data_IF_959274070850
#
_entry.id   IF_959274070850
#
_cell.length_a   1.000
_cell.length_b   1.000
_cell.length_c   1.000
_cell.angle_alpha   90.00
_cell.angle_beta   90.00
_cell.angle_gamma   90.00
#
_symmetry.space_group_name_H-M   'P 1'
#
loop_
_entity.id
_entity.type
_entity.pdbx_description
1 polymer ?
#
# COMPACT_ATOMS: atom_id res chain seq x y z
N UNK A 1 -9.54 -9.06 26.20
CA UNK A 1 -8.61 -7.38 26.04
C UNK A 1 -7.14 -7.93 25.57
N UNK A 2 -6.61 -8.52 25.02
CA UNK A 2 -5.59 -9.41 24.17
C UNK A 2 -4.90 -8.44 23.72
N UNK A 3 -3.64 -7.71 24.56
CA UNK A 3 -2.90 -6.38 23.76
C UNK A 3 -1.91 -7.16 22.87
N UNK A 4 -1.62 -8.29 22.76
CA UNK A 4 -0.38 -9.42 22.26
C UNK A 4 -0.66 -9.03 20.85
N UNK A 5 -1.76 -8.69 20.22
CA UNK A 5 -2.10 -8.88 18.29
C UNK A 5 -1.31 -6.94 18.22
N UNK A 6 -1.54 -6.22 18.81
CA UNK A 6 -0.68 -4.85 19.03
C UNK A 6 0.79 -4.89 18.86
N UNK A 7 1.45 -5.60 20.03
CA UNK A 7 2.28 -5.45 20.54
C UNK A 7 3.16 -6.34 19.31
N UNK A 8 2.37 -7.60 19.04
CA UNK A 8 3.27 -8.28 18.10
C UNK A 8 3.75 -7.42 16.72
N UNK A 9 2.33 -6.70 16.26
CA UNK A 9 3.08 -6.56 15.00
C UNK A 9 3.90 -4.96 15.26
N UNK A 10 3.39 -3.72 15.92
CA UNK A 10 4.00 -2.78 16.34
C UNK A 10 5.46 -2.83 17.08
N UNK A 11 5.93 -4.36 17.37
CA UNK A 11 7.16 -4.62 17.88
C UNK A 11 8.02 -5.16 16.30
N UNK A 12 7.65 -5.97 15.66
CA UNK A 12 8.17 -5.80 14.26
C UNK A 12 8.33 -4.75 13.64
N UNK A 13 8.10 -3.72 13.87
CA UNK A 13 7.98 -2.39 13.13
C UNK A 13 9.12 -1.50 13.93
N UNK A 14 9.13 -2.15 14.96
CA UNK A 14 10.23 -1.40 16.30
C UNK A 14 11.90 -2.07 15.97
N UNK A 15 12.07 -3.38 15.37
CA UNK A 15 13.51 -3.46 15.24
C UNK A 15 13.93 -3.13 14.07
N UNK A 16 13.68 -2.42 13.36
CA UNK A 16 14.70 -1.55 12.28
C UNK A 16 15.61 -1.44 13.10
N UNK A 17 17.05 -1.07 12.26
CA UNK A 17 18.27 -0.35 12.60
C UNK A 17 17.93 0.89 12.02
N UNK A 18 18.01 1.85 12.61
CA UNK A 18 17.57 3.21 12.43
C UNK A 18 18.58 3.99 11.12
N UNK A 19 17.77 3.80 10.02
CA UNK A 19 18.62 4.74 8.49
C UNK A 19 19.03 5.96 8.76
N UNK A 20 20.09 6.21 9.39
CA UNK A 20 20.97 7.13 9.45
C UNK A 20 20.61 8.17 7.85
N UNK A 21 19.81 8.84 7.61
CA UNK A 21 19.73 9.84 6.51
C UNK A 21 20.92 10.56 6.26
N UNK A 22 22.39 10.35 5.39
CA UNK A 22 23.08 11.05 5.61
C UNK A 22 22.55 12.57 4.68
N UNK A 23 22.64 13.54 5.50
CA UNK A 23 22.28 14.58 4.92
C UNK A 23 23.33 15.27 4.47
N UNK A 24 23.76 15.83 3.03
CA UNK A 24 24.62 16.76 2.87
C UNK A 24 24.26 18.01 3.17
N UNK A 25 24.88 19.03 3.13
CA UNK A 25 24.79 20.34 4.04
C UNK A 25 24.72 21.01 2.65
N UNK A 26 23.88 21.67 3.07
CA UNK A 26 23.70 23.07 2.76
C UNK A 26 23.98 23.51 0.89
N UNK A 27 23.58 23.91 0.04
CA UNK A 27 23.51 24.82 -1.24
C UNK A 27 21.91 24.89 -1.22
N UNK A 28 22.01 26.61 0.06
CA UNK A 28 20.42 27.10 -0.70
C UNK A 28 20.66 27.52 -2.56
N UNK A 29 19.92 26.80 -2.89
CA UNK A 29 19.41 27.39 -4.45
C UNK A 29 17.80 26.96 -4.02
N UNK A 30 17.37 28.49 -4.13
CA UNK A 30 15.87 28.01 -4.60
C UNK A 30 15.04 27.71 -5.83
N UNK A 31 14.94 26.66 -5.88
CA UNK A 31 14.78 25.76 -7.35
C UNK A 31 13.22 25.68 -7.37
N UNK A 32 12.08 26.21 -7.95
CA UNK A 32 11.09 26.59 -8.43
C UNK A 32 9.75 25.74 -8.33
N UNK A 33 9.07 26.23 -7.59
CA UNK A 33 7.74 25.45 -6.84
C UNK A 33 6.94 25.43 -8.45
N UNK A 34 7.04 25.79 -9.77
CA UNK A 34 6.89 25.58 -10.60
C UNK A 34 5.86 24.39 -11.18
N UNK A 35 6.39 23.55 -10.56
CA UNK A 35 5.61 22.46 -11.33
C UNK A 35 4.12 21.74 -10.54
N UNK A 36 3.79 22.09 -9.76
CA UNK A 36 2.68 21.46 -9.14
C UNK A 36 1.62 22.61 -10.16
N UNK A 37 1.48 23.90 -9.80
CA UNK A 37 0.60 24.52 -11.10
C UNK A 37 0.62 24.30 -12.71
N UNK A 38 1.32 23.17 -12.88
CA UNK A 38 0.75 22.49 -14.41
C UNK A 38 0.46 21.79 -14.59
N UNK A 39 -0.18 21.25 -13.60
CA UNK A 39 -1.00 19.59 -13.65
C UNK A 39 -2.81 20.02 -13.76
N UNK A 40 -3.21 20.91 -13.71
CA UNK A 40 -4.35 21.49 -13.60
C UNK A 40 -4.92 22.45 -15.16
N UNK A 41 -4.17 22.27 -16.25
CA UNK A 41 -4.70 22.97 -17.09
C UNK A 41 -5.13 21.54 -18.07
N UNK A 42 -5.77 21.93 -19.05
CA UNK A 42 -6.89 21.30 -19.82
C UNK A 42 -6.20 20.29 -20.65
N UNK A 43 -4.96 20.38 -21.26
CA UNK A 43 -3.75 19.68 -22.06
C UNK A 43 -3.73 18.29 -21.78
N UNK A 44 -3.72 17.37 -22.67
CA UNK A 44 -3.07 16.06 -22.41
C UNK A 44 -1.76 16.74 -22.07
N UNK A 45 -1.00 15.76 -21.42
CA UNK A 45 0.60 16.21 -21.09
C UNK A 45 1.03 16.01 -22.21
N UNK A 46 1.80 17.11 -22.80
CA UNK A 46 2.89 17.18 -24.00
C UNK A 46 3.98 15.72 -24.21
N UNK A 47 3.94 14.79 -24.89
CA UNK A 47 5.15 13.62 -24.90
C UNK A 47 6.06 13.67 -23.74
N UNK A 48 6.75 14.97 -24.12
CA UNK A 48 7.80 15.14 -23.63
C UNK A 48 7.95 15.52 -21.80
N UNK A 49 7.39 16.15 -21.70
CA UNK A 49 6.41 16.36 -20.38
C UNK A 49 5.96 14.86 -19.56
N UNK A 50 5.25 14.20 -20.08
CA UNK A 50 5.12 12.88 -19.52
C UNK A 50 6.39 11.62 -19.64
N UNK A 51 7.60 11.94 -20.78
CA UNK A 51 8.78 11.12 -20.40
C UNK A 51 8.93 12.00 -19.24
N UNK A 52 9.40 13.01 -18.92
CA UNK A 52 9.92 13.57 -17.53
C UNK A 52 9.63 13.14 -16.15
N UNK A 53 8.31 13.55 -16.39
CA UNK A 53 7.73 12.89 -15.42
C UNK A 53 8.01 11.62 -15.11
N UNK A 54 7.51 10.57 -16.09
CA UNK A 54 8.05 9.17 -15.63
C UNK A 54 9.31 8.68 -15.12
N UNK A 55 10.38 9.64 -15.86
CA UNK A 55 11.49 9.66 -15.47
C UNK A 55 11.90 10.14 -13.61
N UNK A 56 11.56 11.21 -13.44
CA UNK A 56 11.39 11.78 -12.22
C UNK A 56 10.39 11.03 -11.50
N UNK A 57 9.77 10.00 -11.71
CA UNK A 57 8.92 9.41 -10.82
C UNK A 57 9.09 7.66 -10.39
N UNK A 58 10.53 7.21 -10.96
CA UNK A 58 10.73 5.86 -11.23
C UNK A 58 12.58 6.01 -10.37
N UNK A 59 12.48 4.89 -9.51
CA UNK A 59 13.61 4.97 -9.13
C UNK A 59 15.08 4.56 -10.05
N UNK A 60 16.15 4.93 -10.00
CA UNK A 60 17.22 4.38 -10.20
C UNK A 60 18.16 2.98 -9.99
N UNK A 61 17.57 2.71 -8.69
CA UNK A 61 18.62 2.25 -7.83
C UNK A 61 17.24 1.11 -7.38
N UNK A 62 16.35 0.26 -8.19
CA UNK A 62 15.72 -0.91 -8.08
C UNK A 62 16.31 -2.07 -7.61
N UNK A 63 17.28 -2.09 -8.33
CA UNK A 63 18.07 -3.82 -7.68
C UNK A 63 18.59 -4.17 -6.64
N UNK A 64 19.35 -2.74 -6.38
CA UNK A 64 19.67 -2.89 -5.25
C UNK A 64 18.77 -2.70 -3.91
N UNK A 65 17.51 -1.67 -4.07
CA UNK A 65 16.61 -1.59 -3.15
C UNK A 65 15.95 -3.16 -3.01
N UNK A 66 15.71 -3.98 -4.21
CA UNK A 66 15.34 -4.84 -3.90
C UNK A 66 15.85 -6.19 -3.22
N UNK A 67 17.76 -6.24 -3.56
CA UNK A 67 17.93 -6.70 -2.86
C UNK A 67 18.43 -6.80 -1.07
N UNK A 68 18.04 -5.13 -1.17
CA UNK A 68 18.22 -4.91 0.37
C UNK A 68 16.97 -5.34 0.74
N UNK A 69 15.71 -4.96 0.42
CA UNK A 69 14.53 -4.87 1.53
C UNK A 69 13.31 -5.95 0.94
N UNK A 70 14.15 -6.85 -0.40
CA UNK A 70 13.14 -7.38 -0.77
C UNK A 70 12.76 -8.67 0.11
N UNK A 71 13.69 -9.21 1.13
CA UNK A 71 13.04 -10.11 2.17
C UNK A 71 12.22 -9.25 3.08
N UNK A 72 12.29 -8.16 4.09
CA UNK A 72 11.51 -7.15 4.59
C UNK A 72 10.03 -7.06 3.90
N UNK A 73 10.47 -6.67 2.50
CA UNK A 73 8.88 -6.29 1.96
C UNK A 73 8.21 -7.40 2.10
N UNK A 74 8.65 -9.11 1.86
CA UNK A 74 8.04 -10.36 1.60
C UNK A 74 7.24 -10.59 3.13
N UNK A 75 8.16 -10.49 4.17
CA UNK A 75 7.49 -10.75 5.76
C UNK A 75 6.63 -10.28 5.75
N UNK A 76 6.68 -8.55 6.00
CA UNK A 76 6.18 -7.37 6.07
C UNK A 76 4.52 -7.33 5.31
N UNK A 77 4.72 -7.84 3.93
CA UNK A 77 3.47 -7.91 3.01
C UNK A 77 2.44 -9.37 3.75
N UNK A 78 3.47 -10.54 4.04
CA UNK A 78 2.87 -11.42 4.32
C UNK A 78 1.83 -11.35 5.57
N UNK A 79 2.57 -10.42 6.51
CA UNK A 79 2.14 -10.33 7.74
C UNK A 79 0.58 -9.44 7.72
N UNK A 80 0.70 -8.22 7.03
CA UNK A 80 -0.34 -7.29 6.51
C UNK A 80 -1.43 -7.93 5.79
N UNK A 81 -1.15 -8.97 4.80
CA UNK A 81 -2.34 -10.12 4.49
C UNK A 81 -3.17 -10.77 5.51
N UNK A 82 -2.11 -11.66 6.59
CA UNK A 82 -2.71 -12.37 7.57
C UNK A 82 -3.45 -11.53 8.65
N UNK A 83 -3.12 -10.70 9.26
CA UNK A 83 -3.28 -9.91 9.99
C UNK A 83 -5.17 -9.16 9.47
N UNK A 84 -5.19 -8.96 8.31
CA UNK A 84 -6.53 -8.50 7.59
C UNK A 84 -7.38 -9.71 6.76
N UNK A 85 -6.76 -11.06 7.40
CA UNK A 85 -7.78 -11.91 6.69
C UNK A 85 -8.77 -12.82 7.39
N UNK A 86 -10.13 -11.72 6.98
CA UNK A 86 -11.30 -12.19 7.77
C UNK A 86 -11.75 -13.60 7.58
N UNK A 87 -12.24 -14.11 8.71
CA UNK A 87 -12.67 -16.12 8.17
C UNK A 87 -14.22 -16.29 7.45
N UNK A 88 -14.19 -16.79 5.99
CA UNK A 88 -15.61 -16.49 5.97
C UNK A 88 -16.52 -16.78 6.93
N UNK A 89 -16.66 -16.94 7.65
CA UNK A 89 -17.89 -16.96 8.25
C UNK A 89 -18.20 -16.03 9.28
N UNK A 90 -16.94 -14.89 9.59
CA UNK A 90 -17.13 -13.76 9.99
C UNK A 90 -18.37 -12.73 10.08
N UNK A 91 -18.65 -12.16 10.60
CA UNK A 91 -19.41 -11.19 10.48
C UNK A 91 -18.50 -9.52 10.24
N UNK A 92 -19.13 -8.71 9.38
CA UNK A 92 -17.89 -7.83 8.85
C UNK A 92 -18.59 -6.84 10.31
N UNK A 93 -18.80 -7.23 11.60
CA UNK A 93 -18.90 -6.13 13.01
C UNK A 93 -18.27 -6.66 13.98
N UNK A 94 -17.56 -7.85 13.22
CA UNK A 94 -16.34 -9.16 14.51
C UNK A 94 -15.62 -8.25 14.57
N UNK A 95 -15.09 -8.19 16.49
CA UNK A 95 -13.79 -7.60 16.55
C UNK A 95 -12.71 -7.88 15.52
N UNK A 96 -12.19 -8.90 15.09
CA UNK A 96 -11.02 -9.13 13.85
C UNK A 96 -11.61 -8.37 12.97
N UNK A 97 -12.27 -7.77 12.48
CA UNK A 97 -12.42 -6.52 11.45
C UNK A 97 -11.79 -5.05 11.74
N UNK A 98 -12.52 -5.34 13.46
CA UNK A 98 -11.73 -3.45 13.84
C UNK A 98 -10.30 -4.31 13.92
N UNK A 99 -9.93 -4.98 14.30
CA UNK A 99 -8.43 -5.43 15.08
C UNK A 99 -7.69 -5.40 13.66
N UNK A 100 -7.97 -5.69 12.33
CA UNK A 100 -7.45 -5.69 11.09
C UNK A 100 -7.09 -4.32 10.67
N UNK A 101 -8.58 -3.42 10.95
CA UNK A 101 -8.25 -2.00 10.34
C UNK A 101 -7.49 -0.51 11.50
N UNK A 102 -7.39 -1.30 12.70
CA UNK A 102 -6.47 -0.80 13.49
C UNK A 102 -5.01 -1.23 13.10
N UNK A 103 -4.59 -2.78 12.79
CA UNK A 103 -3.40 -2.80 12.29
C UNK A 103 -2.95 -2.15 10.76
N UNK A 104 -3.73 -2.10 10.05
CA UNK A 104 -3.58 -1.49 8.99
C UNK A 104 -3.34 0.54 8.87
N UNK A 105 -3.95 0.77 10.34
CA UNK A 105 -3.91 2.10 10.72
C UNK A 105 -2.73 2.54 11.16
N UNK A 106 -2.08 1.70 12.01
CA UNK A 106 -0.80 1.79 12.75
C UNK A 106 0.03 1.79 11.50
N UNK A 107 0.07 0.86 10.70
CA UNK A 107 0.96 1.06 9.64
C UNK A 107 1.66 2.16 9.05
N UNK A 108 -0.12 2.80 8.56
CA UNK A 108 0.26 3.96 7.71
C UNK A 108 0.48 5.19 8.41
N UNK A 109 0.26 5.27 9.88
CA UNK A 109 0.74 6.33 10.32
C UNK A 109 1.93 6.23 10.84
N UNK A 110 3.14 4.91 11.23
CA UNK A 110 4.15 5.02 11.11
C UNK A 110 4.98 5.87 11.05
N UNK A 111 5.55 6.56 11.74
CA UNK A 111 6.45 7.83 11.47
C UNK A 111 7.90 7.90 11.02
N UNK A 112 8.51 6.50 11.79
CA UNK A 112 9.88 6.13 11.80
C UNK A 112 10.01 4.93 10.54
N UNK A 113 8.63 5.02 9.96
CA UNK A 113 8.26 2.94 9.74
C UNK A 113 9.82 3.32 7.80
N UNK A 114 9.88 2.17 6.87
CA UNK A 114 10.33 2.50 6.13
C UNK A 114 9.01 3.04 4.72
N UNK A 115 8.96 3.57 4.02
CA UNK A 115 8.74 4.47 3.07
C UNK A 115 7.43 2.99 2.37
N UNK A 116 7.88 1.86 2.08
CA UNK A 116 6.91 1.07 1.44
C UNK A 116 5.97 0.60 2.43
N UNK A 117 6.25 0.28 3.35
CA UNK A 117 5.30 0.02 4.19
C UNK A 117 3.67 0.36 4.20
N UNK A 118 4.23 1.55 4.36
CA UNK A 118 2.76 2.68 4.60
C UNK A 118 1.69 2.58 3.32
N UNK A 119 3.05 3.05 2.00
CA UNK A 119 2.31 2.43 1.01
C UNK A 119 1.67 1.08 0.68
N UNK A 120 2.05 -0.28 1.44
CA UNK A 120 1.52 -1.18 1.32
C UNK A 120 0.29 -1.36 1.97
N UNK A 121 0.20 -0.55 3.13
CA UNK A 121 -0.79 -0.74 3.96
C UNK A 121 -1.91 -0.10 3.51
N UNK A 122 -1.84 1.18 2.73
CA UNK A 122 -2.61 1.97 1.86
C UNK A 122 -3.53 1.11 0.60
N UNK A 123 -2.41 0.17 0.08
CA UNK A 123 -3.18 -0.54 -1.13
C UNK A 123 -3.73 -1.52 -0.63
N UNK A 124 -3.41 -2.51 0.71
CA UNK A 124 -4.21 -3.85 1.08
C UNK A 124 -5.13 -2.77 2.03
N UNK A 125 -5.67 -1.82 3.15
CA UNK A 125 -6.92 -1.65 3.20
C UNK A 125 -7.76 -1.12 2.08
N UNK A 126 -7.25 -0.70 1.20
CA UNK A 126 -8.48 -0.86 -0.60
C UNK A 126 -8.70 -2.31 -0.71
N UNK A 127 -7.92 -3.04 -0.63
CA UNK A 127 -8.29 -4.93 -1.27
C UNK A 127 -9.56 -5.13 0.40
N UNK A 128 -9.24 -4.41 1.36
CA UNK A 128 -9.61 -4.98 2.57
C UNK A 128 -11.25 -4.15 2.85
N UNK A 129 -11.17 -3.21 2.40
CA UNK A 129 -12.52 -2.67 2.38
C UNK A 129 -13.40 -3.05 1.46
N UNK A 130 -13.20 -2.99 0.09
CA UNK A 130 -13.53 -4.02 -1.31
C UNK A 130 -14.17 -5.25 -0.50
N UNK A 131 -12.98 -6.18 0.06
CA UNK A 131 -13.61 -7.31 1.00
C UNK A 131 -14.87 -7.15 1.90
N UNK A 132 -14.89 -6.22 2.92
CA UNK A 132 -15.81 -6.19 3.77
C UNK A 132 -16.93 -5.30 3.67
N UNK A 133 -17.08 -4.63 2.10
CA UNK A 133 -18.17 -4.22 1.31
C UNK A 133 -19.07 -5.32 1.03
N UNK A 134 -18.06 -6.68 0.18
CA UNK A 134 -18.87 -7.28 -0.56
C UNK A 134 -19.21 -8.23 0.68
N UNK A 135 -18.45 -8.28 1.96
CA UNK A 135 -19.32 -9.63 3.08
C UNK A 135 -20.26 -8.51 3.79
N UNK A 136 -20.66 -7.49 3.63
CA UNK A 136 -21.81 -6.10 4.21
C UNK A 136 -23.00 -6.44 2.86
N UNK A 137 -22.91 -6.65 1.99
CA UNK A 137 -23.53 -6.97 0.62
C UNK A 137 -24.04 -8.18 1.11
N UNK A 138 -23.24 -9.71 1.31
CA UNK A 138 -24.00 -10.70 1.47
C UNK A 138 -24.77 -11.41 2.60
N UNK A 139 -24.09 -10.27 3.81
CA UNK A 139 -24.62 -10.43 5.19
C UNK A 139 -26.36 -9.68 5.20
N UNK A 140 -26.38 -8.79 4.38
CA UNK A 140 -27.46 -7.92 4.12
C UNK A 140 -28.35 -8.92 3.46
N UNK A 141 -27.88 -9.66 2.11
CA UNK A 141 -28.51 -10.27 1.18
C UNK A 141 -29.22 -11.52 2.33
N UNK A 142 -28.64 -12.21 2.92
CA UNK A 142 -28.77 -13.24 3.87
C UNK A 142 -29.67 -12.66 5.19
N UNK A 143 -30.06 -11.44 5.47
CA UNK A 143 -30.88 -11.05 6.23
C UNK A 143 -30.20 -11.01 7.63
N UNK A 144 -28.80 -11.41 8.24
CA UNK A 144 -28.08 -11.12 9.27
C UNK A 144 -27.63 -9.78 9.53
N UNK A 145 -27.52 -8.60 8.57
CA UNK A 145 -27.68 -7.44 8.69
C UNK A 145 -28.78 -6.46 8.53
N UNK A 146 -29.47 -5.55 9.28
CA UNK A 146 -30.46 -4.76 8.91
C UNK A 146 -29.83 -3.79 7.19
N UNK A 147 -31.02 -3.97 6.57
CA UNK A 147 -30.84 -2.88 5.60
C UNK A 147 -30.97 -1.97 5.67
N UNK A 148 -30.26 -0.81 5.91
CA UNK A 148 -30.05 0.87 6.58
C UNK A 148 -30.48 1.66 5.46
N UNK A 149 -31.88 2.47 5.15
CA UNK A 149 -31.96 3.18 4.16
C UNK A 149 -31.36 4.54 4.10
N UNK A 150 -30.46 4.68 3.12
CA UNK A 150 -29.76 5.57 2.53
C UNK A 150 -28.38 5.20 2.73
N UNK A 151 -28.31 4.10 3.79
CA UNK A 151 -26.57 3.53 3.75
C UNK A 151 -25.76 2.76 2.50
N UNK A 152 -25.09 3.80 1.74
CA UNK A 152 -23.85 2.70 0.52
C UNK A 152 -23.35 2.37 1.42
N UNK A 153 -22.76 0.82 0.86
CA UNK A 153 -22.08 -0.01 1.20
C UNK A 153 -20.42 0.39 1.67
N UNK A 154 -20.10 0.87 0.37
CA UNK A 154 -19.05 1.66 0.52
C UNK A 154 -18.49 2.65 1.95
N UNK A 155 -19.48 3.31 2.01
CA UNK A 155 -20.11 4.52 3.15
C UNK A 155 -20.12 3.29 4.56
N UNK A 156 -20.31 2.30 4.52
CA UNK A 156 -20.14 1.38 6.00
C UNK A 156 -18.88 1.23 6.36
N UNK A 157 -18.06 0.48 4.97
CA UNK A 157 -16.95 -0.23 5.34
C UNK A 157 -16.00 1.26 5.44
N UNK A 158 -15.85 2.20 5.17
CA UNK A 158 -15.60 3.61 5.70
C UNK A 158 -15.71 4.10 7.22
N UNK A 159 -16.74 3.77 7.48
CA UNK A 159 -17.33 4.23 8.98
C UNK A 159 -16.81 3.07 9.58
N UNK A 160 -16.86 2.02 9.42
CA UNK A 160 -15.93 0.99 10.15
C UNK A 160 -14.53 1.37 10.06
N UNK A 161 -13.87 1.55 9.39
CA UNK A 161 -12.30 2.26 9.24
C UNK A 161 -12.13 2.88 10.05
N UNK A 162 -13.23 4.36 9.68
CA UNK A 162 -13.34 5.39 11.03
C UNK A 162 -13.38 5.47 12.44
N UNK A 163 -14.25 4.56 12.91
CA UNK A 163 -14.76 3.67 13.71
C UNK A 163 -12.98 3.20 15.04
N UNK A 164 -12.73 2.05 14.19
CA UNK A 164 -11.56 1.70 14.27
C UNK A 164 -10.37 2.43 14.46
N UNK A 165 -9.98 3.73 13.91
CA UNK A 165 -9.51 4.76 13.74
C UNK A 165 -9.79 5.69 14.61
N UNK A 166 -10.87 6.14 14.90
CA UNK A 166 -10.82 7.37 16.17
C UNK A 166 -10.55 7.40 17.25
N UNK A 167 -9.87 6.36 17.82
CA UNK A 167 -8.97 6.66 19.16
C UNK A 167 -7.63 6.98 19.28
N UNK A 168 -7.53 7.11 17.75
CA UNK A 168 -5.92 8.01 17.61
C UNK A 168 -6.44 9.24 17.41
N UNK A 169 -7.47 9.82 17.71
CA UNK A 169 -8.19 11.27 17.16
C UNK A 169 -8.13 11.69 15.86
N UNK A 170 -8.39 10.12 14.64
CA UNK A 170 -8.58 10.12 13.52
C UNK A 170 -10.50 10.59 13.15
N UNK A 171 -10.60 12.05 12.45
CA UNK A 171 -11.61 12.48 12.09
C UNK A 171 -12.19 11.72 10.83
N UNK A 172 -13.52 11.70 10.64
CA UNK A 172 -14.06 11.13 9.40
C UNK A 172 -13.28 11.78 8.03
N UNK A 173 -13.42 13.10 7.99
CA UNK A 173 -12.73 13.60 6.71
C UNK A 173 -11.40 13.01 6.79
N UNK A 174 -10.54 12.62 7.36
CA UNK A 174 -9.05 12.06 7.03
C UNK A 174 -9.27 10.77 7.14
N UNK A 175 -10.14 9.92 7.70
CA UNK A 175 -10.65 8.64 7.00
C UNK A 175 -10.62 8.68 5.30
N UNK A 176 -11.57 9.44 5.00
CA UNK A 176 -11.64 9.81 4.01
C UNK A 176 -10.86 10.44 2.70
N UNK A 177 -10.14 11.37 3.05
CA UNK A 177 -8.54 10.94 2.78
C UNK A 177 -7.88 10.33 2.68
N UNK A 178 -7.79 9.22 3.51
CA UNK A 178 -6.89 7.74 3.80
C UNK A 178 -7.16 6.99 2.54
N UNK A 179 -8.40 6.74 2.56
CA UNK A 179 -9.50 5.98 1.61
C UNK A 179 -9.00 6.69 0.25
N UNK A 180 -8.93 7.63 0.10
CA UNK A 180 -8.41 8.32 -1.63
C UNK A 180 -7.29 8.56 -1.73
N UNK A 181 -5.84 8.72 -0.74
CA UNK A 181 -4.73 7.93 -1.23
C UNK A 181 -4.41 6.87 -1.46
N UNK A 182 -5.17 5.89 -0.81
CA UNK A 182 -5.27 4.52 -0.55
C UNK A 182 -5.82 3.79 -2.39
N UNK A 183 -6.81 4.49 -2.62
CA UNK A 183 -7.08 3.73 -4.15
C UNK A 183 -6.42 4.44 -5.21
N UNK A 184 -5.60 5.69 -5.06
CA UNK A 184 -4.41 6.26 -5.88
C UNK A 184 -2.98 5.55 -5.14
N UNK A 185 -2.51 4.78 -4.02
CA UNK A 185 -1.56 4.07 -4.41
C UNK A 185 -1.56 2.38 -5.18
N UNK A 186 -3.26 2.09 -4.55
CA UNK A 186 -3.61 0.81 -5.96
C UNK A 186 -3.54 0.54 -7.46
N UNK A 187 -4.41 1.66 -7.34
CA UNK A 187 -4.16 2.26 -8.90
C UNK A 187 -2.18 2.25 -9.54
N UNK A 188 -1.24 2.78 -8.94
CA UNK A 188 0.08 2.48 -8.82
C UNK A 188 0.69 1.32 -8.80
N UNK A 189 -0.03 0.27 -7.85
CA UNK A 189 0.56 -0.98 -7.76
C UNK A 189 0.20 -1.49 -8.73
N UNK A 190 -1.05 -1.45 -9.64
CA UNK A 190 -1.54 -2.53 -10.44
C UNK A 190 -1.75 -3.87 -10.26
N UNK A 191 -0.75 -4.91 -10.52
CA UNK A 191 -1.28 -6.08 -10.12
C UNK A 191 -0.18 -6.34 -9.19
N UNK A 192 0.77 -5.72 -8.64
CA UNK A 192 2.02 -6.46 -7.86
C UNK A 192 2.02 -5.04 -6.80
N UNK A 193 1.97 -5.59 -5.77
CA UNK A 193 2.94 -4.58 -4.76
C UNK A 193 3.88 -4.16 -4.50
N UNK A 194 5.17 -5.27 -5.02
CA UNK A 194 6.15 -5.05 -5.51
C UNK A 194 6.62 -3.80 -6.12
N UNK A 195 5.20 -3.19 -7.27
CA UNK A 195 5.65 -1.93 -8.12
C UNK A 195 5.45 -1.17 -7.49
N UNK A 196 5.14 -0.72 -5.71
CA UNK A 196 5.06 0.13 -5.34
C UNK A 196 6.55 1.15 -4.76
N UNK A 197 7.56 -0.09 -5.19
CA UNK A 197 8.90 0.44 -4.72
C UNK A 197 9.81 0.97 -5.69
N UNK A 198 9.05 1.11 -7.12
CA UNK A 198 9.32 1.96 -8.22
C UNK A 198 9.12 3.08 -8.14
N UNK A 199 8.40 3.76 -7.43
CA UNK A 199 7.91 4.72 -7.68
C UNK A 199 8.74 5.55 -6.06
N UNK A 200 9.35 7.22 -6.62
CA UNK A 200 10.22 8.27 -5.77
C UNK A 200 9.12 8.64 -5.37
N UNK A 201 9.76 9.44 -3.88
CA UNK A 201 9.32 10.53 -3.11
C UNK A 201 8.19 11.22 -3.90
N UNK A 202 8.58 11.70 -5.11
CA UNK A 202 7.47 12.43 -6.02
C UNK A 202 6.46 12.10 -6.36
N UNK A 203 6.14 10.77 -6.28
CA UNK A 203 5.06 10.11 -6.36
C UNK A 203 3.75 9.99 -4.63
N UNK A 204 4.57 10.05 -4.12
CA UNK A 204 4.02 10.13 -3.12
C UNK A 204 3.28 11.66 -2.97
N UNK A 205 3.95 12.81 -2.88
CA UNK A 205 3.40 14.23 -3.06
C UNK A 205 2.31 13.79 -4.20
N UNK A 206 2.44 13.13 -5.60
CA UNK A 206 1.36 13.75 -6.25
C UNK A 206 -0.11 12.80 -5.85
N UNK A 207 -0.04 11.49 -4.93
CA UNK A 207 -0.70 10.93 -4.66
C UNK A 207 -1.79 11.38 -3.21
N UNK A 208 -1.06 12.35 -2.39
CA UNK A 208 -1.22 13.36 -1.46
C UNK A 208 -1.68 14.35 -1.66
N UNK A 209 -1.49 15.08 -3.00
CA UNK A 209 -2.36 16.05 -3.67
C UNK A 209 -3.72 15.30 -3.87
N UNK A 210 -4.56 15.48 -3.71
CA UNK A 210 -5.76 15.25 -4.06
C UNK A 210 -6.30 15.84 -5.50
N UNK A 211 -5.67 16.72 -5.93
CA UNK A 211 -6.33 18.28 -7.19
C UNK A 211 -5.85 17.01 -8.06
N UNK A 212 -4.34 16.50 -7.97
CA UNK A 212 -4.24 15.53 -9.19
C UNK A 212 -4.97 14.34 -9.53
N UNK A 213 -5.52 14.23 -11.00
CA UNK A 213 -6.56 13.70 -11.59
C UNK A 213 -5.96 12.00 -11.36
N UNK A 214 -6.84 11.45 -10.80
CA UNK A 214 -6.84 10.11 -10.82
C UNK A 214 -6.43 9.21 -12.33
N UNK A 215 -6.73 9.98 -13.53
CA UNK A 215 -6.60 9.87 -14.69
C UNK A 215 -4.96 10.21 -14.96
N UNK A 216 -4.61 10.87 -14.54
CA UNK A 216 -2.53 11.10 -14.50
C UNK A 216 -1.84 9.90 -14.11
N UNK A 217 -2.47 9.73 -13.01
CA UNK A 217 -1.91 8.19 -11.97
C UNK A 217 -1.87 7.20 -12.92
N UNK A 218 -3.28 6.60 -13.57
CA UNK A 218 -3.19 6.05 -14.44
C UNK A 218 -2.25 5.82 -16.04
N UNK A 219 -2.32 7.08 -16.34
CA UNK A 219 -1.39 6.88 -17.55
C UNK A 219 0.35 6.98 -17.11
N UNK A 220 0.77 7.67 -15.74
CA UNK A 220 1.74 7.41 -14.78
C UNK A 220 2.14 5.75 -15.12
N UNK A 221 1.45 5.12 -14.23
CA UNK A 221 1.01 3.72 -13.79
C UNK A 221 1.51 2.71 -15.69
N UNK A 222 0.56 2.95 -16.46
CA UNK A 222 1.02 2.56 -17.83
C UNK A 222 2.28 2.84 -18.18
N UNK A 223 2.79 3.94 -18.28
CA UNK A 223 3.99 4.55 -18.77
C UNK A 223 5.67 3.79 -18.19
N UNK A 224 5.57 4.01 -16.90
CA UNK A 224 6.03 3.11 -15.96
C UNK A 224 6.38 1.84 -16.34
N UNK A 225 4.92 1.29 -16.33
CA UNK A 225 5.00 -0.43 -16.55
C UNK A 225 5.50 -0.26 -18.00
N UNK A 226 5.56 0.32 -18.64
CA UNK A 226 6.42 0.09 -20.12
C UNK A 226 8.04 0.21 -20.61
N UNK A 227 8.24 1.26 -19.31
CA UNK A 227 9.95 1.50 -19.44
C UNK A 227 10.33 0.30 -18.41
N UNK A 228 9.61 -0.37 -17.34
CA UNK A 228 10.12 -1.07 -16.68
C UNK A 228 10.97 -2.19 -17.38
N UNK A 229 12.08 -2.73 -16.50
CA UNK A 229 12.93 -4.11 -17.49
C UNK A 229 11.78 -5.35 -17.57
N UNK A 230 11.97 -6.15 -18.45
CA UNK A 230 11.30 -7.23 -18.10
C UNK A 230 11.10 -8.27 -17.23
N UNK A 231 12.27 -8.37 -16.95
CA UNK A 231 12.76 -8.81 -15.38
C UNK A 231 12.32 -8.92 -13.89
N UNK A 232 11.99 -7.46 -13.95
CA UNK A 232 11.31 -6.41 -12.89
C UNK A 232 10.03 -7.07 -12.83
N UNK A 233 9.18 -6.93 -13.75
CA UNK A 233 8.16 -7.30 -14.45
C UNK A 233 7.86 -9.12 -13.83
N UNK A 234 8.52 -9.42 -14.07
CA UNK A 234 8.59 -11.09 -13.82
C UNK A 234 8.31 -11.08 -12.97
N UNK A 235 9.54 -10.91 -12.04
CA UNK A 235 9.75 -10.54 -10.56
C UNK A 235 8.89 -10.33 -9.63
N UNK A 236 8.24 -9.14 -10.32
CA UNK A 236 6.72 -8.58 -9.15
C UNK A 236 5.42 -9.74 -9.45
N UNK A 237 5.39 -10.09 -10.92
CA UNK A 237 4.05 -11.52 -10.40
C UNK A 237 4.72 -12.22 -10.23
N UNK A 238 5.83 -13.06 -9.58
CA UNK A 238 6.24 -13.82 -9.09
C UNK A 238 5.90 -13.96 -7.67
N UNK A 239 6.36 -12.27 -7.14
CA UNK A 239 6.41 -12.29 -5.59
C UNK A 239 4.93 -12.40 -5.55
N UNK A 240 4.08 -12.02 -6.41
CA UNK A 240 2.72 -11.91 -5.48
C UNK A 240 2.23 -13.74 -5.28
N UNK A 241 2.21 -14.37 -6.67
CA UNK A 241 2.55 -15.94 -6.28
C UNK A 241 2.96 -16.68 -5.26
N UNK A 242 4.46 -16.17 -4.48
CA UNK A 242 4.92 -16.52 -3.84
C UNK A 242 4.04 -16.45 -2.50
N UNK A 243 3.74 -14.97 -2.47
CA UNK A 243 2.94 -14.29 -1.32
C UNK A 243 1.91 -15.25 -1.05
N UNK A 244 1.04 -15.68 -2.27
CA UNK A 244 -0.51 -16.20 -2.31
C UNK A 244 -0.07 -17.48 -1.92
N UNK A 245 0.84 -18.28 -2.04
CA UNK A 245 0.86 -19.59 -1.65
C UNK A 245 1.58 -19.28 0.00
N UNK A 246 2.40 -18.54 0.40
CA UNK A 246 2.82 -18.79 1.93
C UNK A 246 1.18 -18.64 2.92
N UNK A 247 0.22 -17.52 2.22
CA UNK A 247 -0.71 -17.21 3.32
C UNK A 247 -2.07 -18.38 2.83
N UNK A 248 -1.47 -19.24 2.08
CA UNK A 248 -2.70 -20.38 1.84
C UNK A 248 -2.26 -21.11 2.84
N UNK A 249 -0.71 -21.83 2.39
CA UNK A 249 -0.23 -23.00 3.48
C UNK A 249 0.35 -22.39 4.71
N UNK A 250 -0.01 -21.02 5.27
CA UNK A 250 -0.06 -20.56 6.38
C UNK A 250 1.60 -21.22 6.91
N UNK A 251 2.91 -20.89 6.27
CA UNK A 251 4.37 -20.94 6.17
C UNK A 251 4.34 -20.36 7.46
N UNK A 252 6.14 -21.43 8.36
CA UNK A 252 6.18 -20.47 8.79
C UNK A 252 7.19 -19.93 8.87
N UNK A 253 8.13 -19.11 9.60
CA UNK A 253 9.63 -18.40 9.27
C UNK A 253 10.37 -18.97 8.50
N UNK A 254 10.45 -19.92 8.54
CA UNK A 254 11.48 -20.96 8.07
C UNK A 254 11.48 -21.67 6.68
N UNK A 255 9.66 -21.72 6.55
CA UNK A 255 9.27 -21.99 5.15
C UNK A 255 9.04 -20.63 4.38
N UNK A 256 8.76 -19.88 5.10
CA UNK A 256 9.34 -18.10 4.30
C UNK A 256 10.87 -17.79 3.60
N UNK A 257 11.37 -17.76 4.44
CA UNK A 257 12.31 -18.14 4.38
C UNK A 257 12.91 -18.51 3.27
N UNK A 258 12.59 -20.07 2.99
CA UNK A 258 12.95 -21.19 1.93
C UNK A 258 12.54 -20.44 0.46
N UNK A 259 11.66 -20.15 1.11
CA UNK A 259 10.57 -19.73 -1.01
C UNK A 259 10.93 -18.02 -0.78
N UNK A 260 11.74 -17.50 -0.14
CA UNK A 260 11.83 -16.17 -0.41
C UNK A 260 13.47 -16.40 -0.79
N UNK A 261 14.37 -17.18 -0.48
CA UNK A 261 15.82 -17.83 -1.26
C UNK A 261 15.38 -18.48 -2.33
N UNK A 262 14.51 -19.34 -2.46
CA UNK A 262 14.35 -19.70 -4.06
C UNK A 262 14.01 -18.86 -5.10
N UNK A 263 13.10 -18.00 -4.52
CA UNK A 263 12.85 -16.32 -5.34
C UNK A 263 13.65 -15.62 -5.73
N UNK A 264 14.53 -15.39 -4.76
CA UNK A 264 15.91 -14.10 -5.21
C UNK A 264 16.64 -15.26 -5.78
N UNK A 265 17.31 -16.49 -5.76
CA UNK A 265 17.78 -17.15 -6.56
C UNK A 265 17.75 -16.81 -8.24
N UNK A 266 15.98 -16.68 -8.31
CA UNK A 266 15.50 -17.16 -9.81
C UNK A 266 15.61 -15.78 -10.20
N UNK A 267 15.64 -14.74 -9.36
CA UNK A 267 15.36 -13.26 -9.87
C UNK A 267 16.85 -12.36 -9.82
N UNK A 268 17.59 -12.73 -9.31
CA UNK A 268 19.19 -12.26 -8.49
C UNK A 268 20.47 -12.65 -10.26
N UNK A 269 20.35 -14.05 -10.15
CA UNK A 269 21.21 -14.39 -11.41
C UNK A 269 20.96 -14.35 -12.57
N UNK A 270 21.52 -12.79 -13.44
CA UNK A 270 22.06 -13.27 -14.70
C UNK A 270 23.15 -11.64 -14.39
#
# INVERSE_FOLDING_TARGET
MDQSAEATFAGLISGFPSITSQTPADTHDAMDCSASNKLNRRNALGSADLQELVRQSMRTDLDNLFHDHGWHLYVVWVQIIRATSVPSASTCLDLPVTEAFRALHASITTENGPYWVSRLALVRLTTFTDLIASTIRDDRKRKRLPAKVGSRIVGTAIDLYHGASAHWGVTRENSEKIRRMANRWRILAQESPLLLLVYTEKVDKMVRDLSVRLATLKTLAREVLKLMPAKLKAAAADFLRMVQITVQRNYDAEQMLAEFTQFHARHTEV
#
